data_IF_569277642012
#
_entry.id   IF_569277642012
#
_cell.length_a   1.000
_cell.length_b   1.000
_cell.length_c   1.000
_cell.angle_alpha   90.00
_cell.angle_beta   90.00
_cell.angle_gamma   90.00
#
_symmetry.space_group_name_H-M   'P 1'
#
loop_
_entity.id
_entity.type
_entity.pdbx_description
1 polymer ?
#
# COMPACT_ATOMS: atom_id res chain seq x y z
N UNK A 1 -19.73 -29.11 19.08
CA UNK A 1 -19.97 -27.54 19.45
C UNK A 1 -19.18 -27.35 20.48
N UNK A 2 -17.86 -27.04 20.49
CA UNK A 2 -17.03 -26.18 21.64
C UNK A 2 -17.61 -25.10 22.17
N UNK A 3 -17.93 -25.07 23.47
CA UNK A 3 -18.17 -23.66 24.62
C UNK A 3 -16.23 -23.42 24.71
N UNK A 4 -16.21 -22.04 24.63
CA UNK A 4 -15.40 -21.47 25.11
C UNK A 4 -15.36 -21.27 26.21
N UNK A 5 -14.14 -21.68 27.48
CA UNK A 5 -14.84 -21.56 28.89
C UNK A 5 -14.21 -20.07 28.88
N UNK A 6 -13.44 -19.00 28.45
CA UNK A 6 -12.59 -17.82 28.47
C UNK A 6 -13.59 -16.91 28.05
N UNK A 7 -14.18 -17.17 27.06
CA UNK A 7 -15.27 -16.19 26.15
C UNK A 7 -16.59 -16.53 26.64
N UNK A 8 -16.90 -17.47 27.26
CA UNK A 8 -18.67 -18.28 28.00
C UNK A 8 -20.03 -17.93 26.41
N UNK A 9 -19.10 -18.32 24.87
CA UNK A 9 -19.22 -17.97 24.04
C UNK A 9 -19.13 -19.21 23.06
N UNK A 10 -20.44 -19.46 21.87
CA UNK A 10 -19.82 -20.31 20.86
C UNK A 10 -18.60 -20.37 20.07
N UNK A 11 -17.80 -21.32 20.54
CA UNK A 11 -16.49 -20.85 19.33
C UNK A 11 -16.41 -20.39 18.22
N UNK A 12 -17.83 -20.71 17.06
CA UNK A 12 -17.95 -20.28 16.09
C UNK A 12 -18.37 -18.70 16.04
N UNK A 13 -18.86 -18.41 16.87
CA UNK A 13 -18.99 -16.79 16.63
C UNK A 13 -18.03 -15.92 17.32
N UNK A 14 -17.06 -16.47 18.35
CA UNK A 14 -16.24 -15.79 18.10
C UNK A 14 -14.81 -16.07 17.17
N UNK A 15 -14.77 -17.19 16.43
CA UNK A 15 -13.98 -17.19 15.20
C UNK A 15 -14.96 -15.94 14.24
N UNK A 16 -16.14 -16.11 14.12
CA UNK A 16 -16.21 -14.87 12.79
C UNK A 16 -16.26 -13.75 13.41
N UNK A 17 -16.36 -13.06 14.70
CA UNK A 17 -16.07 -11.71 15.03
C UNK A 17 -14.72 -11.46 14.56
N UNK A 18 -13.89 -12.14 15.32
CA UNK A 18 -12.52 -11.80 15.11
C UNK A 18 -11.51 -11.94 13.61
N UNK A 19 -12.17 -12.76 12.92
CA UNK A 19 -12.24 -12.87 11.56
C UNK A 19 -12.67 -11.98 11.14
N UNK A 20 -13.92 -11.02 10.98
CA UNK A 20 -14.00 -9.99 10.28
C UNK A 20 -13.11 -8.71 10.99
N UNK A 21 -12.96 -8.44 11.94
CA UNK A 21 -12.05 -7.79 12.41
C UNK A 21 -10.52 -7.72 11.75
N UNK A 22 -9.88 -8.62 11.56
CA UNK A 22 -8.48 -9.27 10.99
C UNK A 22 -8.87 -9.02 9.72
N UNK A 23 -10.16 -9.18 9.01
CA UNK A 23 -9.91 -9.05 7.62
C UNK A 23 -10.45 -7.42 7.46
N UNK A 24 -11.38 -6.51 8.15
CA UNK A 24 -11.26 -5.46 7.81
C UNK A 24 -10.04 -4.27 7.90
N UNK A 25 -8.93 -5.35 8.83
CA UNK A 25 -7.64 -4.32 9.16
C UNK A 25 -6.72 -4.67 7.83
N UNK A 26 -6.32 -6.11 7.57
CA UNK A 26 -5.79 -6.41 6.13
C UNK A 26 -5.82 -5.84 5.17
N UNK A 27 -7.29 -6.04 4.77
CA UNK A 27 -8.12 -4.94 4.04
C UNK A 27 -7.56 -3.15 3.67
N UNK A 28 -7.43 -2.51 4.97
CA UNK A 28 -7.69 -1.21 5.06
C UNK A 28 -6.14 -1.04 4.98
N UNK A 29 -5.31 -1.50 5.74
CA UNK A 29 -3.97 -1.75 5.61
C UNK A 29 -3.43 -2.19 4.16
N UNK A 30 -3.67 -2.74 3.33
CA UNK A 30 -3.63 -3.35 1.97
C UNK A 30 -3.81 -1.89 1.38
N UNK A 31 -5.25 -2.17 1.01
CA UNK A 31 -5.55 -0.48 0.40
C UNK A 31 -4.69 0.51 0.60
N UNK A 32 -4.84 1.02 1.34
CA UNK A 32 -3.54 2.73 1.99
C UNK A 32 -2.36 2.33 1.71
N UNK A 33 -1.71 1.15 1.98
CA UNK A 33 -0.35 0.64 1.29
C UNK A 33 -0.53 0.71 -0.10
N UNK A 34 -1.17 -0.04 -0.51
CA UNK A 34 -1.24 -0.07 -2.13
C UNK A 34 -1.06 1.34 -2.90
N UNK A 35 -2.49 2.67 -2.45
CA UNK A 35 -2.53 3.76 -3.12
C UNK A 35 -1.82 4.23 -2.49
N UNK A 36 -0.82 4.77 -1.35
CA UNK A 36 -0.20 5.38 -1.23
C UNK A 36 1.58 4.74 -1.24
N UNK A 37 1.97 3.98 -1.95
CA UNK A 37 2.94 3.03 -2.39
C UNK A 37 3.20 3.33 -3.80
N UNK A 38 2.46 3.29 -4.50
CA UNK A 38 1.71 3.16 -6.15
C UNK A 38 1.70 4.84 -6.12
N UNK A 39 1.27 5.50 -5.47
CA UNK A 39 1.48 7.24 -5.55
C UNK A 39 2.60 7.32 -5.50
N UNK A 40 3.21 7.48 -4.52
CA UNK A 40 4.56 7.97 -4.13
C UNK A 40 5.97 7.34 -5.35
N UNK A 41 5.75 6.17 -5.44
CA UNK A 41 6.46 5.14 -6.41
C UNK A 41 6.24 5.94 -7.93
N UNK A 42 4.92 6.25 -8.48
CA UNK A 42 4.80 6.99 -9.33
C UNK A 42 5.35 8.14 -9.68
N UNK A 43 5.31 8.97 -8.58
CA UNK A 43 5.88 10.56 -8.51
C UNK A 43 7.22 10.22 -8.80
N UNK A 44 8.17 9.35 -7.81
CA UNK A 44 9.57 9.06 -8.04
C UNK A 44 9.68 8.80 -9.29
N UNK A 45 9.60 7.87 -10.01
CA UNK A 45 9.79 7.05 -11.37
C UNK A 45 9.34 8.27 -12.56
N UNK A 46 8.43 9.05 -11.83
CA UNK A 46 8.45 10.41 -13.00
C UNK A 46 9.33 11.68 -12.95
N UNK A 47 10.41 11.79 -11.63
CA UNK A 47 11.38 12.74 -11.21
C UNK A 47 12.59 11.81 -11.61
N UNK A 48 13.00 10.74 -12.12
CA UNK A 48 14.03 9.87 -12.00
C UNK A 48 15.09 10.82 -12.01
N UNK A 49 16.30 10.19 -10.95
CA UNK A 49 17.47 10.95 -10.48
C UNK A 49 17.36 12.51 -9.98
N UNK A 50 16.19 13.17 -10.20
CA UNK A 50 15.65 14.35 -9.24
C UNK A 50 16.00 13.96 -7.64
N UNK A 51 15.77 15.43 -7.23
CA UNK A 51 15.85 15.08 -5.43
C UNK A 51 14.43 14.74 -5.18
N UNK A 52 13.37 14.64 -5.83
CA UNK A 52 12.01 14.01 -5.25
C UNK A 52 12.27 12.33 -4.84
N UNK A 53 12.96 12.06 -5.96
CA UNK A 53 13.08 10.92 -6.29
C UNK A 53 14.08 10.37 -5.57
N UNK A 54 15.33 10.79 -4.96
CA UNK A 54 16.25 10.47 -3.80
C UNK A 54 15.77 10.45 -2.20
N UNK A 55 15.09 11.67 -2.16
CA UNK A 55 13.99 11.59 -1.13
C UNK A 55 13.02 10.26 -0.59
N UNK A 56 12.63 10.06 -1.68
CA UNK A 56 11.35 8.84 -1.40
C UNK A 56 12.40 7.23 -1.72
N UNK A 57 13.00 7.30 -2.29
CA UNK A 57 13.94 5.89 -2.42
C UNK A 57 14.57 5.94 -0.42
N UNK A 58 15.30 6.87 -0.18
CA UNK A 58 16.34 6.67 0.98
C UNK A 58 15.08 6.75 2.20
N UNK A 59 13.72 7.67 2.17
CA UNK A 59 12.85 7.29 3.10
C UNK A 59 12.32 5.65 2.77
N UNK A 60 12.16 5.07 1.69
CA UNK A 60 11.79 3.62 1.46
C UNK A 60 12.90 2.07 2.02
N UNK A 61 14.29 2.70 1.65
CA UNK A 61 15.08 2.05 2.33
C UNK A 61 15.32 1.99 3.71
N UNK A 62 15.28 2.96 4.39
CA UNK A 62 15.46 2.88 5.40
C UNK A 62 14.05 2.49 6.28
N UNK A 63 12.82 2.52 5.76
CA UNK A 63 11.78 1.99 5.88
C UNK A 63 11.94 0.23 5.61
N UNK A 64 13.20 -0.11 4.73
CA UNK A 64 13.16 -1.49 4.36
C UNK A 64 14.07 -2.24 5.35
N UNK A 65 15.21 -1.14 6.11
CA UNK A 65 16.17 -1.80 6.96
C UNK A 65 16.00 -1.94 7.96
N UNK A 66 15.08 -1.09 8.41
CA UNK A 66 14.57 -1.27 9.92
C UNK A 66 13.65 -2.86 9.77
N UNK A 67 13.57 -2.98 11.10
CA UNK A 67 12.79 -4.06 11.66
C UNK A 67 11.29 -3.61 11.94
N UNK A 68 10.36 -4.56 10.62
CA UNK A 68 9.09 -4.25 10.99
C UNK A 68 8.19 -3.46 12.27
N UNK A 69 9.07 -3.93 13.57
CA UNK A 69 8.05 -4.28 14.56
C UNK A 69 8.78 -2.96 15.61
N UNK A 70 9.69 -2.75 14.91
CA UNK A 70 10.43 -1.40 15.93
C UNK A 70 9.99 -0.14 14.82
N UNK A 71 9.48 0.28 14.09
CA UNK A 71 8.51 1.33 13.30
C UNK A 71 7.21 1.05 13.73
N UNK A 72 6.58 -0.06 13.76
CA UNK A 72 5.18 -0.22 14.50
C UNK A 72 5.65 0.82 16.17
N UNK A 73 6.51 0.01 16.77
CA UNK A 73 6.55 0.63 18.33
C UNK A 73 7.07 2.11 18.48
N UNK A 74 7.53 2.48 17.28
CA UNK A 74 8.27 3.87 17.37
C UNK A 74 6.95 4.68 17.06
N UNK A 75 5.92 4.28 15.70
CA UNK A 75 4.93 5.19 15.56
C UNK A 75 3.88 5.13 17.17
N UNK A 76 3.48 3.97 17.78
CA UNK A 76 3.19 3.83 19.12
C UNK A 76 3.81 4.65 20.05
N UNK A 77 4.85 4.57 20.56
CA UNK A 77 5.41 6.65 20.96
C UNK A 77 5.05 7.40 20.66
N UNK A 78 5.55 7.82 19.35
CA UNK A 78 5.29 9.00 18.80
C UNK A 78 3.47 9.05 19.32
N UNK A 79 2.38 8.26 18.39
CA UNK A 79 1.25 9.17 18.42
C UNK A 79 0.52 8.90 19.91
N UNK A 80 0.96 7.96 20.54
CA UNK A 80 0.55 7.38 21.75
C UNK A 80 1.01 8.34 23.22
N UNK A 81 2.71 8.26 23.03
CA UNK A 81 3.08 9.02 23.92
C UNK A 81 3.06 10.56 24.07
N UNK A 82 3.58 10.90 22.43
CA UNK A 82 4.06 12.53 22.97
C UNK A 82 3.10 13.13 21.80
N UNK A 83 2.24 12.86 21.37
CA UNK A 83 1.05 13.24 20.41
C UNK A 83 -0.11 12.37 20.94
N UNK A 84 -0.68 12.93 21.80
CA UNK A 84 -1.75 11.45 22.07
C UNK A 84 -3.25 11.60 21.41
N UNK A 85 -2.95 11.81 20.14
CA UNK A 85 -4.29 12.02 19.34
C UNK A 85 -4.90 10.57 19.07
N UNK A 86 -3.96 9.20 19.07
CA UNK A 86 -4.75 8.30 19.01
C UNK A 86 -4.78 6.99 20.30
N UNK A 87 -5.56 6.39 20.71
CA UNK A 87 -5.62 5.28 21.85
C UNK A 87 -4.59 4.50 21.67
N UNK A 88 -3.55 4.18 22.59
CA UNK A 88 -2.26 3.10 22.96
C UNK A 88 -3.11 1.44 22.49
N UNK A 89 -3.98 1.28 22.92
CA UNK A 89 -4.23 0.20 23.87
C UNK A 89 -5.85 0.32 24.32
N UNK A 90 -6.74 -1.02 24.12
CA UNK A 90 -7.97 -1.62 24.19
C UNK A 90 -9.27 -1.36 23.36
N UNK A 91 -9.61 -1.79 22.36
CA UNK A 91 -10.68 -1.88 21.34
C UNK A 91 -11.82 -0.71 22.19
N UNK A 92 -12.03 -0.45 23.45
CA UNK A 92 -13.22 0.17 24.00
C UNK A 92 -12.61 0.95 24.81
N UNK A 93 -13.50 2.21 25.14
CA UNK A 93 -12.44 2.83 26.67
C UNK A 93 -12.87 2.12 27.99
N UNK A 94 -11.50 1.90 28.46
CA UNK A 94 -12.11 1.39 30.16
C UNK A 94 -13.43 2.21 31.01
N UNK A 95 -14.64 1.12 31.11
CA UNK A 95 -15.60 1.75 31.22
C UNK A 95 -16.86 1.70 30.40
N UNK A 96 -16.78 1.50 29.11
CA UNK A 96 -17.73 1.39 28.55
C UNK A 96 -17.95 -0.18 27.53
N UNK A 97 -19.52 -0.98 27.85
CA UNK A 97 -19.60 -2.38 27.71
C UNK A 97 -19.66 -2.47 26.25
N UNK A 98 -19.48 -3.82 25.94
CA UNK A 98 -19.11 -4.05 24.34
C UNK A 98 -20.28 -4.19 23.64
N UNK A 99 -21.48 -3.47 24.29
CA UNK A 99 -22.96 -3.18 23.32
C UNK A 99 -23.09 -1.98 23.24
N UNK A 100 -22.13 -1.30 23.63
CA UNK A 100 -22.59 0.68 23.79
C UNK A 100 -21.40 1.15 22.78
N UNK A 101 -20.24 0.54 22.60
CA UNK A 101 -19.13 0.88 21.85
C UNK A 101 -19.54 1.26 20.56
N UNK A 102 -19.76 3.00 19.65
CA UNK A 102 -20.08 3.39 18.85
C UNK A 102 -18.79 2.71 17.86
N UNK A 103 -19.14 1.99 16.52
CA UNK A 103 -18.29 1.59 15.47
C UNK A 103 -17.46 2.52 15.06
N UNK A 104 -17.89 3.32 15.01
CA UNK A 104 -15.90 5.00 15.18
C UNK A 104 -15.72 4.92 15.70
N UNK A 105 -15.42 4.48 17.32
CA UNK A 105 -14.75 4.32 18.28
C UNK A 105 -13.65 3.12 17.95
N UNK A 106 -14.53 1.89 17.47
CA UNK A 106 -13.70 0.68 17.37
C UNK A 106 -12.68 1.45 16.13
N UNK A 107 -13.13 2.00 15.14
CA UNK A 107 -12.80 2.51 13.97
C UNK A 107 -11.19 3.15 14.31
N UNK A 108 -11.74 4.10 15.23
CA UNK A 108 -10.23 4.90 15.75
C UNK A 108 -8.99 4.22 16.49
N UNK A 109 -9.24 2.88 17.16
CA UNK A 109 -8.32 2.48 17.60
C UNK A 109 -8.11 1.09 16.52
N UNK A 110 -8.53 1.10 15.35
CA UNK A 110 -7.91 0.23 14.40
C UNK A 110 -7.07 1.14 13.59
N UNK A 111 -6.93 2.51 13.72
CA UNK A 111 -5.81 3.33 12.82
C UNK A 111 -4.45 3.29 13.20
N UNK A 112 -3.62 3.23 14.13
CA UNK A 112 -3.14 3.11 14.34
C UNK A 112 -2.10 1.85 14.01
N UNK A 113 -2.74 0.30 13.88
CA UNK A 113 -2.36 -0.50 13.32
C UNK A 113 -2.67 -0.31 12.13
N UNK A 114 -3.75 0.00 11.06
CA UNK A 114 -3.93 0.19 9.81
C UNK A 114 -2.67 1.06 9.69
N UNK A 115 -2.41 2.20 9.89
CA UNK A 115 -1.25 3.54 9.47
C UNK A 115 0.02 2.16 9.51
N UNK A 116 0.56 1.77 10.97
CA UNK A 116 1.28 1.08 10.93
C UNK A 116 2.05 -0.38 10.05
N UNK A 117 0.62 -1.42 10.27
CA UNK A 117 1.01 -1.92 8.70
C UNK A 117 0.86 -1.55 7.07
N UNK A 118 0.10 -0.67 6.65
CA UNK A 118 0.34 0.14 5.88
C UNK A 118 1.98 0.81 5.00
N UNK A 119 2.63 1.53 6.28
CA UNK A 119 3.58 2.01 6.42
C UNK A 119 4.77 1.28 5.86
N UNK A 120 4.29 -0.29 6.00
CA UNK A 120 5.66 -1.26 6.07
C UNK A 120 5.09 -1.41 4.31
N UNK A 121 3.77 -2.03 4.12
CA UNK A 121 3.98 -2.57 2.19
C UNK A 121 4.34 -0.98 1.54
N UNK A 122 4.14 0.14 1.94
CA UNK A 122 4.47 1.18 1.04
C UNK A 122 5.50 1.81 0.44
N UNK A 123 6.36 1.42 1.65
CA UNK A 123 7.79 1.27 0.84
C UNK A 123 8.52 0.63 -0.12
N UNK A 124 8.22 -0.96 0.02
CA UNK A 124 8.33 -1.92 -0.79
C UNK A 124 7.32 -1.69 -2.30
N UNK A 125 6.38 -1.30 -2.28
CA UNK A 125 5.30 -0.71 -3.43
C UNK A 125 5.89 0.22 -4.15
N UNK A 126 6.18 0.91 -3.48
CA UNK A 126 6.87 2.46 -3.95
C UNK A 126 8.46 2.37 -5.26
N UNK A 127 8.82 1.12 -4.33
CA UNK A 127 10.38 1.05 -4.69
C UNK A 127 10.30 0.17 -6.23
N UNK A 128 9.25 -1.34 -6.19
CA UNK A 128 9.11 -1.53 -7.01
C UNK A 128 8.21 -1.05 -8.30
N UNK A 129 7.19 -0.14 -7.74
CA UNK A 129 6.47 0.78 -8.43
C UNK A 129 7.47 1.78 -9.32
N UNK A 130 8.58 2.38 -8.51
CA UNK A 130 9.28 3.39 -9.80
C UNK A 130 10.77 2.17 -10.58
N UNK A 131 10.86 1.07 -10.28
CA UNK A 131 11.75 0.37 -11.33
C UNK A 131 10.91 -0.27 -11.77
N UNK A 132 10.02 -0.66 -12.25
CA UNK A 132 8.92 -0.67 -13.18
C UNK A 132 8.76 0.74 -13.97
N UNK A 133 8.90 1.80 -13.16
CA UNK A 133 8.65 2.98 -14.25
C UNK A 133 10.01 2.78 -15.20
N UNK A 134 11.04 2.49 -14.34
CA UNK A 134 12.71 3.01 -14.79
C UNK A 134 13.15 2.40 -15.85
N UNK A 135 12.50 0.96 -16.05
CA UNK A 135 12.38 -0.23 -17.01
C UNK A 135 11.43 0.53 -18.32
N UNK A 136 10.15 0.92 -18.17
CA UNK A 136 9.80 1.61 -19.28
C UNK A 136 10.24 2.41 -19.82
N UNK A 137 10.84 3.66 -19.13
CA UNK A 137 11.45 4.63 -19.27
C UNK A 137 13.08 4.49 -20.32
N UNK A 138 13.02 3.17 -20.30
CA UNK A 138 14.56 2.87 -20.94
C UNK A 138 13.97 2.15 -22.34
N UNK A 139 12.63 1.24 -22.50
CA UNK A 139 12.52 0.72 -23.47
C UNK A 139 12.57 1.23 -24.98
N UNK A 140 12.15 0.90 -26.01
CA UNK A 140 12.58 1.70 -27.65
C UNK A 140 11.43 2.26 -27.87
N UNK A 141 10.07 1.46 -27.11
CA UNK A 141 9.27 2.43 -27.00
C UNK A 141 9.19 4.34 -27.13
N UNK A 142 9.97 4.59 -25.94
CA UNK A 142 10.06 6.07 -25.52
C UNK A 142 11.38 6.10 -26.32
N UNK A 143 11.89 5.91 -26.72
CA UNK A 143 12.95 6.02 -27.58
C UNK A 143 12.21 6.67 -28.85
N UNK A 144 11.55 5.65 -29.93
CA UNK A 144 10.87 6.15 -30.83
C UNK A 144 9.64 7.22 -30.62
N UNK A 145 9.13 7.00 -29.73
CA UNK A 145 8.12 8.18 -29.29
C UNK A 145 8.55 10.08 -29.08
N UNK A 146 10.05 10.10 -28.81
CA UNK A 146 10.99 11.01 -28.46
C UNK A 146 11.13 11.47 -29.60
N UNK A 147 12.00 10.37 -30.39
CA UNK A 147 12.22 10.59 -32.16
C UNK A 147 11.03 10.90 -33.30
N UNK A 148 9.61 10.96 -32.84
CA UNK A 148 8.71 11.79 -33.43
C UNK A 148 8.32 12.95 -33.19
N UNK A 149 9.41 13.68 -32.17
CA UNK A 149 9.35 14.92 -31.82
C UNK A 149 8.05 15.13 -30.84
N UNK A 150 7.41 14.44 -30.27
CA UNK A 150 7.11 14.42 -28.81
C UNK A 150 8.07 14.39 -27.56
N UNK A 151 7.96 16.13 -27.49
CA UNK A 151 9.07 16.97 -26.13
C UNK A 151 7.97 17.13 -25.16
N UNK A 152 7.50 16.18 -24.57
CA UNK A 152 6.96 16.45 -23.63
C UNK A 152 6.39 15.30 -22.26
N UNK A 153 6.25 15.95 -21.19
CA UNK A 153 5.44 15.12 -19.63
C UNK A 153 4.46 14.85 -20.15
N UNK A 154 3.51 14.58 -21.31
CA UNK A 154 2.22 14.17 -21.93
C UNK A 154 2.46 12.52 -21.79
N UNK A 155 3.69 12.08 -22.86
CA UNK A 155 4.07 11.10 -23.03
C UNK A 155 4.04 9.90 -21.97
N UNK A 156 4.42 9.83 -20.50
CA UNK A 156 4.08 9.41 -19.73
C UNK A 156 2.88 8.84 -19.41
N UNK A 157 1.96 9.71 -19.20
CA UNK A 157 0.47 9.01 -18.90
C UNK A 157 -0.40 8.56 -20.13
N UNK A 158 -0.12 9.38 -21.25
CA UNK A 158 -1.57 9.05 -22.35
C UNK A 158 -0.76 7.86 -22.83
N UNK A 159 0.21 7.27 -23.16
CA UNK A 159 0.89 6.47 -23.80
C UNK A 159 0.79 4.41 -23.63
N UNK A 160 1.00 4.81 -21.59
CA UNK A 160 0.66 3.73 -21.05
C UNK A 160 -0.77 3.37 -21.05
N UNK A 161 -1.71 3.69 -21.18
CA UNK A 161 -3.16 3.54 -21.46
C UNK A 161 -3.24 2.79 -22.76
N UNK A 162 -2.66 3.26 -23.52
CA UNK A 162 -2.77 2.83 -25.13
C UNK A 162 -2.04 0.88 -25.46
N UNK A 163 -1.52 0.55 -24.20
CA UNK A 163 -0.69 -0.63 -24.70
C UNK A 163 -1.38 -1.54 -23.63
N UNK A 164 -2.60 -1.67 -23.37
CA UNK A 164 -3.16 -3.06 -23.00
C UNK A 164 -4.01 -3.64 -24.23
N UNK A 165 -3.44 -2.99 -25.70
CA UNK A 165 -3.23 -4.42 -27.08
C UNK A 165 -2.06 -5.32 -27.07
N UNK A 166 -2.88 -6.67 -26.64
CA UNK A 166 -1.51 -7.52 -26.78
C UNK A 166 -0.78 -7.52 -28.22
N UNK A 167 0.90 -7.42 -28.24
CA UNK A 167 0.81 -7.22 -29.34
C UNK A 167 1.54 -8.32 -30.22
N UNK A 168 0.22 -9.60 -29.94
CA UNK A 168 0.60 -10.42 -30.36
C UNK A 168 -0.04 -10.88 -32.20
N UNK A 169 -0.31 -9.95 -32.48
CA UNK A 169 -0.90 -9.75 -34.14
C UNK A 169 -0.32 -9.50 -35.09
N UNK A 170 1.18 -8.87 -35.20
CA UNK A 170 2.09 -9.13 -35.65
C UNK A 170 2.88 -10.04 -36.42
N UNK A 171 3.35 -10.96 -35.51
CA UNK A 171 3.69 -12.58 -35.91
C UNK A 171 3.03 -13.49 -36.77
N UNK A 172 1.74 -13.60 -36.62
CA UNK A 172 0.68 -14.36 -37.00
C UNK A 172 0.28 -14.70 -38.76
N UNK A 173 0.08 -13.12 -38.88
CA UNK A 173 0.07 -12.74 -40.52
C UNK A 173 1.56 -13.36 -41.43
N UNK A 174 2.91 -12.77 -41.07
CA UNK A 174 3.10 -13.59 -42.00
C UNK A 174 4.42 -15.18 -42.20
N UNK A 175 3.52 -15.90 -41.41
CA UNK A 175 3.26 -17.24 -41.03
C UNK A 175 2.62 -17.64 -41.81
N UNK A 176 1.56 -17.11 -42.44
CA UNK A 176 0.55 -17.82 -43.32
C UNK A 176 1.08 -17.41 -44.85
N UNK A 177 1.79 -16.37 -45.30
CA UNK A 177 2.31 -15.71 -46.13
C UNK A 177 3.59 -16.42 -47.02
N UNK A 178 3.75 -17.58 -46.67
CA UNK A 178 4.60 -18.45 -47.19
C UNK A 178 4.23 -20.11 -47.07
#
# INVERSE_FOLDING_TARGET
MGYSMLFNMPVASVIRERFATSFALLAGAWLLSGVLGVTLGFLAGRFLHRWPDKMICRISYLLSSLPTFWIAMLLLALFAVRWPVLPVCCAWDPGNNAGTALLSERLRHLVLPVCALSLLGMGQIALHTREKIASVMKSEFIRFARAQGDKGCRCYVTRCYVMRLPQRSAYSLLLWAN
#
